data_IF_591822061407
#
_entry.id   IF_591822061407
#
_cell.length_a   1.000
_cell.length_b   1.000
_cell.length_c   1.000
_cell.angle_alpha   90.00
_cell.angle_beta   90.00
_cell.angle_gamma   90.00
#
_symmetry.space_group_name_H-M   'P 1'
#
loop_
_entity.id
_entity.type
_entity.pdbx_description
1 polymer ?
#
# COMPACT_ATOMS: atom_id res chain seq x y z
N UNK A 1 -31.46 -10.07 66.20
CA UNK A 1 -32.27 -8.45 65.71
C UNK A 1 -31.65 -7.86 64.36
N UNK A 2 -32.73 -7.97 64.01
CA UNK A 2 -33.00 -7.29 62.46
C UNK A 2 -33.00 -8.74 61.97
N UNK A 3 -33.51 -9.16 60.76
CA UNK A 3 -34.83 -8.60 60.98
C UNK A 3 -35.36 -8.62 59.25
N UNK A 4 -36.48 -9.06 58.72
CA UNK A 4 -36.61 -10.23 57.54
C UNK A 4 -37.96 -9.97 57.39
N UNK A 5 -38.40 -9.88 56.23
CA UNK A 5 -39.97 -9.55 55.23
C UNK A 5 -40.26 -8.40 54.88
N UNK A 6 -40.60 -8.40 53.33
CA UNK A 6 -40.44 -7.41 52.24
C UNK A 6 -42.31 -6.68 52.54
N UNK A 7 -42.56 -5.66 51.60
CA UNK A 7 -43.94 -5.44 51.11
C UNK A 7 -43.74 -5.20 49.78
N UNK A 8 -44.89 -5.37 49.15
CA UNK A 8 -45.05 -4.59 47.39
C UNK A 8 -46.43 -4.43 47.33
N UNK A 9 -46.41 -3.97 45.87
CA UNK A 9 -47.76 -3.81 45.08
C UNK A 9 -48.02 -2.09 45.54
N UNK A 10 -48.77 -1.35 45.08
CA UNK A 10 -48.93 -1.09 43.35
C UNK A 10 -49.33 0.27 43.09
N UNK A 11 -49.59 1.01 41.98
CA UNK A 11 -50.38 0.59 40.82
C UNK A 11 -49.82 1.22 39.37
N UNK A 12 -50.55 0.28 37.98
CA UNK A 12 -50.31 1.24 37.40
C UNK A 12 -51.26 2.37 36.68
N UNK A 13 -50.10 3.46 36.03
CA UNK A 13 -50.94 4.34 35.17
C UNK A 13 -50.29 4.50 33.88
N UNK A 14 -51.37 3.98 32.72
CA UNK A 14 -50.55 3.93 31.14
C UNK A 14 -50.72 5.25 30.33
N UNK A 15 -49.98 5.66 29.93
CA UNK A 15 -50.15 6.37 28.72
C UNK A 15 -49.12 6.32 27.69
N UNK A 16 -50.19 6.09 26.37
CA UNK A 16 -49.03 5.68 24.91
C UNK A 16 -48.96 6.91 24.16
N UNK A 17 -47.89 7.71 23.66
CA UNK A 17 -48.42 8.71 22.38
C UNK A 17 -47.81 7.84 21.08
N UNK A 18 -48.71 7.97 20.35
CA UNK A 18 -48.36 7.65 18.74
C UNK A 18 -47.37 7.07 18.24
N UNK A 19 -47.29 6.15 17.49
CA UNK A 19 -46.17 5.42 16.84
C UNK A 19 -46.42 6.42 15.10
N UNK A 20 -45.29 7.48 15.06
CA UNK A 20 -44.75 8.09 14.12
C UNK A 20 -44.27 7.29 13.11
N UNK A 21 -45.09 7.04 11.78
CA UNK A 21 -44.68 6.40 11.22
C UNK A 21 -43.48 6.96 9.94
N UNK A 22 -42.57 6.48 10.29
CA UNK A 22 -41.36 7.04 9.32
C UNK A 22 -41.14 6.35 7.89
N UNK A 23 -41.22 6.85 7.07
CA UNK A 23 -41.42 6.16 5.77
C UNK A 23 -39.99 5.72 5.80
N UNK A 24 -39.82 4.50 5.03
CA UNK A 24 -38.13 4.35 4.27
C UNK A 24 -38.29 5.23 3.07
N UNK A 25 -37.13 6.01 3.04
CA UNK A 25 -36.37 7.03 1.44
C UNK A 25 -36.63 5.45 0.82
N UNK A 26 -37.26 6.17 -0.33
CA UNK A 26 -37.43 4.79 -1.62
C UNK A 26 -35.95 5.06 -2.09
N UNK A 27 -35.54 3.46 -2.48
CA UNK A 27 -34.62 3.49 -3.08
C UNK A 27 -34.15 3.92 -4.50
N UNK A 28 -33.36 4.65 -4.78
CA UNK A 28 -33.44 5.60 -5.75
C UNK A 28 -31.34 4.64 -6.24
N UNK A 29 -32.13 3.70 -7.20
CA UNK A 29 -31.08 2.91 -8.13
C UNK A 29 -29.93 4.11 -8.72
N UNK A 30 -28.83 4.15 -7.88
CA UNK A 30 -27.66 4.69 -8.68
C UNK A 30 -27.45 3.80 -9.40
N UNK A 31 -27.46 4.15 -10.92
CA UNK A 31 -26.53 3.19 -11.57
C UNK A 31 -25.02 3.54 -12.18
N UNK A 32 -24.30 2.18 -11.21
CA UNK A 32 -22.96 2.05 -10.83
C UNK A 32 -22.12 2.13 -12.62
N UNK A 33 -22.06 2.90 -13.01
CA UNK A 33 -20.76 2.12 -14.32
C UNK A 33 -19.88 2.96 -13.81
N UNK A 34 -18.86 2.03 -14.23
CA UNK A 34 -17.35 2.29 -14.59
C UNK A 34 -16.77 2.36 -13.28
N UNK A 35 -16.95 1.43 -11.75
CA UNK A 35 -15.75 0.98 -11.04
C UNK A 35 -14.63 -0.02 -12.23
N UNK A 36 -13.49 0.45 -12.87
CA UNK A 36 -12.80 -0.56 -13.42
C UNK A 36 -12.24 -1.21 -12.17
N UNK A 37 -12.63 -2.52 -12.73
CA UNK A 37 -11.73 -3.79 -12.13
C UNK A 37 -10.64 -4.28 -12.16
N UNK A 38 -9.80 -5.28 -11.45
CA UNK A 38 -8.60 -5.88 -11.68
C UNK A 38 -7.24 -5.22 -12.03
N UNK A 39 -6.99 -4.81 -11.47
CA UNK A 39 -4.87 -4.82 -11.45
C UNK A 39 -4.58 -6.56 -11.35
N UNK A 40 -5.35 -7.19 -11.16
CA UNK A 40 -4.65 -8.48 -11.09
C UNK A 40 -4.34 -9.61 -12.31
N UNK A 41 -2.83 -9.69 -12.51
CA UNK A 41 -2.61 -10.22 -13.58
C UNK A 41 -3.50 -10.65 -15.13
N UNK A 42 -2.89 -9.83 -16.32
CA UNK A 42 -3.42 -9.95 -17.53
C UNK A 42 -2.47 -9.46 -18.61
N UNK A 43 -1.16 -9.48 -18.53
CA UNK A 43 -0.43 -9.74 -19.57
C UNK A 43 0.85 -10.91 -19.56
N UNK A 44 0.21 -11.69 -20.03
CA UNK A 44 1.26 -13.25 -20.66
C UNK A 44 0.64 -13.97 -21.27
N UNK A 45 -0.32 -13.27 -22.72
CA UNK A 45 -0.13 -13.97 -24.29
C UNK A 45 -0.19 -12.83 -25.28
N UNK A 46 0.82 -13.33 -25.97
CA UNK A 46 -0.37 -12.85 -27.55
C UNK A 46 1.52 -13.13 -28.09
N UNK A 47 1.89 -13.91 -28.60
CA UNK A 47 3.05 -13.91 -29.82
C UNK A 47 3.01 -14.96 -30.92
N UNK A 48 3.30 -14.30 -32.42
CA UNK A 48 3.00 -14.80 -33.48
C UNK A 48 1.33 -14.92 -34.14
N UNK A 49 1.01 -13.99 -34.92
CA UNK A 49 0.69 -14.54 -36.23
C UNK A 49 0.11 -13.13 -36.81
N UNK A 50 0.72 -13.01 -37.65
CA UNK A 50 0.30 -12.75 -38.98
C UNK A 50 1.10 -11.72 -40.11
N UNK A 51 1.69 -12.53 -40.94
CA UNK A 51 2.02 -11.71 -42.22
C UNK A 51 1.58 -11.45 -43.32
N UNK A 52 1.30 -10.86 -43.92
CA UNK A 52 0.79 -10.21 -45.37
C UNK A 52 1.13 -8.27 -45.19
N UNK A 53 1.94 -7.97 -46.48
CA UNK A 53 1.49 -6.72 -46.87
C UNK A 53 0.83 -6.21 -47.68
N UNK A 54 -0.13 -5.54 -47.72
CA UNK A 54 0.48 -3.97 -48.60
C UNK A 54 1.16 -3.31 -48.88
N UNK A 55 1.99 -2.82 -49.84
CA UNK A 55 2.14 -1.39 -49.74
C UNK A 55 1.04 -0.19 -49.80
N UNK A 56 0.98 0.75 -48.72
CA UNK A 56 0.99 2.14 -49.38
C UNK A 56 0.47 3.03 -47.99
N UNK A 57 1.49 4.30 -48.44
CA UNK A 57 1.97 5.35 -47.20
C UNK A 57 1.66 5.25 -45.58
N UNK A 58 3.15 5.05 -45.75
CA UNK A 58 3.91 5.44 -44.10
C UNK A 58 3.28 7.13 -43.58
N UNK A 59 3.03 6.47 -42.19
CA UNK A 59 2.49 8.10 -41.25
C UNK A 59 3.71 8.49 -41.04
N UNK A 60 3.35 10.31 -41.10
CA UNK A 60 4.25 10.50 -40.35
C UNK A 60 5.22 10.55 -39.15
N UNK A 61 6.35 10.44 -38.96
CA UNK A 61 6.98 10.28 -37.66
C UNK A 61 6.18 10.30 -36.37
N UNK A 62 5.32 9.06 -36.14
CA UNK A 62 4.82 9.01 -34.46
C UNK A 62 5.67 9.63 -33.54
N UNK A 63 5.86 11.09 -33.24
CA UNK A 63 5.97 11.23 -32.06
C UNK A 63 5.65 10.70 -30.93
N UNK A 64 5.73 9.71 -30.27
CA UNK A 64 5.46 9.38 -29.10
C UNK A 64 5.32 10.05 -27.52
N UNK A 65 4.50 9.90 -27.24
CA UNK A 65 4.30 11.12 -26.07
C UNK A 65 4.95 10.34 -24.78
N UNK A 66 6.25 11.31 -24.97
CA UNK A 66 7.04 11.20 -23.36
C UNK A 66 6.68 10.09 -22.62
N UNK A 67 6.77 8.73 -21.75
CA UNK A 67 6.10 8.35 -20.98
C UNK A 67 6.23 9.41 -19.48
N UNK A 68 5.20 9.39 -18.93
CA UNK A 68 5.65 10.01 -17.56
C UNK A 68 6.67 9.01 -16.65
N UNK A 69 7.05 10.19 -16.01
CA UNK A 69 8.25 9.16 -14.82
C UNK A 69 7.35 8.10 -14.29
N UNK A 70 6.54 8.66 -13.71
CA UNK A 70 5.72 7.30 -12.56
C UNK A 70 4.83 6.09 -13.50
N UNK A 71 4.69 6.52 -15.02
CA UNK A 71 4.33 5.30 -16.13
C UNK A 71 5.67 4.31 -16.52
N UNK A 72 6.56 5.13 -16.82
CA UNK A 72 7.87 4.32 -16.82
C UNK A 72 8.61 3.47 -16.11
N UNK A 73 8.54 3.72 -14.93
CA UNK A 73 8.76 3.29 -13.95
C UNK A 73 7.70 2.27 -13.37
N UNK A 74 6.66 2.48 -13.35
CA UNK A 74 5.41 1.08 -13.84
C UNK A 74 5.58 0.12 -14.38
N UNK A 75 5.78 0.24 -15.65
CA UNK A 75 6.15 -0.39 -16.84
C UNK A 75 7.68 -0.98 -16.86
N UNK A 76 8.58 -0.45 -16.36
CA UNK A 76 9.81 -0.81 -16.09
C UNK A 76 10.41 -2.32 -14.76
N UNK A 77 9.52 -1.52 -13.86
CA UNK A 77 9.12 -2.91 -12.51
C UNK A 77 8.15 -3.72 -12.55
N UNK A 78 7.92 -4.10 -13.49
CA UNK A 78 5.94 -4.82 -13.45
C UNK A 78 6.45 -6.22 -12.66
N UNK A 79 8.11 -6.76 -12.93
CA UNK A 79 7.85 -7.86 -12.87
C UNK A 79 8.66 -7.77 -11.08
N UNK A 80 9.47 -7.03 -11.42
CA UNK A 80 9.88 -6.76 -9.95
C UNK A 80 8.57 -6.55 -8.24
N UNK A 81 7.66 -5.89 -9.04
CA UNK A 81 6.16 -6.00 -8.19
C UNK A 81 5.83 -7.52 -8.20
N UNK A 82 5.47 -7.78 -9.31
CA UNK A 82 4.97 -9.07 -8.89
C UNK A 82 5.41 -10.33 -8.31
N UNK A 83 6.70 -9.99 -8.46
CA UNK A 83 7.62 -11.48 -7.48
C UNK A 83 7.54 -10.94 -6.21
N UNK A 84 7.43 -9.92 -5.59
CA UNK A 84 7.31 -9.53 -4.23
C UNK A 84 5.72 -9.63 -4.02
N UNK A 85 5.17 -9.48 -4.44
CA UNK A 85 3.42 -9.70 -4.05
C UNK A 85 3.38 -11.27 -4.18
N UNK A 86 3.60 -12.23 -5.21
CA UNK A 86 4.02 -13.87 -5.30
C UNK A 86 4.63 -14.41 -3.69
N UNK A 87 5.66 -13.42 -3.03
CA UNK A 87 6.29 -14.04 -2.09
C UNK A 87 5.14 -14.82 -0.75
N UNK A 88 5.42 -15.86 -0.21
CA UNK A 88 4.85 -16.21 0.87
C UNK A 88 3.93 -15.50 1.51
N UNK A 89 5.15 -14.64 2.22
CA UNK A 89 4.75 -13.45 3.32
C UNK A 89 3.77 -12.51 2.58
N UNK A 90 3.92 -12.27 1.63
CA UNK A 90 2.81 -10.76 0.90
C UNK A 90 1.65 -11.51 0.26
N UNK A 91 1.48 -13.06 0.21
CA UNK A 91 0.65 -13.80 -0.07
C UNK A 91 -0.55 -14.34 1.25
N UNK A 92 0.29 -14.52 2.27
CA UNK A 92 -0.45 -14.51 3.78
C UNK A 92 -1.28 -13.31 4.52
N UNK A 93 -0.72 -11.98 3.93
CA UNK A 93 -1.66 -11.04 4.04
C UNK A 93 -3.21 -10.88 3.75
N UNK A 94 -3.12 -11.63 2.62
CA UNK A 94 -4.41 -11.86 1.65
C UNK A 94 -5.38 -13.10 1.98
N UNK A 95 -4.86 -13.97 3.32
CA UNK A 95 -5.53 -15.32 3.65
C UNK A 95 -6.20 -14.67 4.87
N UNK A 96 -7.44 -15.60 5.09
CA UNK A 96 -8.71 -15.56 6.13
C UNK A 96 -7.23 -16.35 7.33
N UNK A 97 -6.45 -17.28 7.17
CA UNK A 97 -5.97 -18.30 8.08
C UNK A 97 -4.47 -17.54 7.85
N UNK A 98 -4.29 -16.46 8.71
CA UNK A 98 -2.89 -15.78 8.70
C UNK A 98 -3.00 -15.69 10.65
N UNK A 99 -1.68 -16.17 11.02
CA UNK A 99 -1.47 -16.43 12.38
C UNK A 99 -0.62 -14.43 12.82
N UNK A 100 -0.98 -14.32 14.11
CA UNK A 100 -0.67 -13.15 14.57
C UNK A 100 0.92 -13.05 14.40
N UNK A 101 1.02 -14.70 14.70
CA UNK A 101 2.63 -14.83 15.00
C UNK A 101 3.42 -14.41 13.40
N UNK A 102 2.85 -14.92 12.58
CA UNK A 102 3.24 -14.81 10.90
C UNK A 102 2.90 -13.07 10.59
N UNK A 103 2.11 -12.54 11.11
CA UNK A 103 1.81 -11.16 11.33
C UNK A 103 2.64 -10.52 11.67
N UNK A 104 3.40 -10.70 12.61
CA UNK A 104 4.05 -10.18 13.31
C UNK A 104 5.71 -10.28 12.52
N UNK A 105 5.84 -11.68 12.12
CA UNK A 105 6.91 -11.70 11.36
C UNK A 105 7.12 -11.04 9.89
N UNK A 106 5.83 -10.38 9.75
CA UNK A 106 5.85 -9.82 8.17
C UNK A 106 6.04 -8.52 8.32
N UNK A 107 5.48 -7.64 9.60
CA UNK A 107 5.65 -6.46 10.39
C UNK A 107 7.58 -6.40 10.43
N UNK A 108 8.25 -7.19 10.95
CA UNK A 108 9.35 -7.21 11.43
C UNK A 108 10.42 -7.12 9.70
N UNK A 109 9.84 -8.16 8.97
CA UNK A 109 10.44 -7.88 7.13
C UNK A 109 10.13 -6.57 6.86
N UNK A 110 8.56 -5.73 7.05
CA UNK A 110 9.00 -4.54 6.62
C UNK A 110 9.80 -3.65 7.21
N UNK A 111 9.98 -3.61 8.19
CA UNK A 111 11.02 -2.61 9.18
C UNK A 111 12.39 -2.81 9.09
N UNK A 112 12.54 -4.33 8.79
CA UNK A 112 14.10 -4.32 8.49
C UNK A 112 14.55 -3.75 7.33
N UNK A 113 13.83 -3.94 6.01
CA UNK A 113 13.86 -3.20 5.07
C UNK A 113 13.88 -1.90 4.47
N UNK A 114 12.73 -1.80 5.67
CA UNK A 114 12.48 0.18 5.66
C UNK A 114 13.59 0.88 6.81
N UNK A 115 13.48 0.42 7.70
CA UNK A 115 14.32 1.54 8.81
C UNK A 115 15.81 1.72 8.63
N UNK A 116 16.76 1.18 7.79
CA UNK A 116 17.59 1.63 7.71
C UNK A 116 17.77 2.52 6.18
N UNK A 117 16.77 2.37 5.39
CA UNK A 117 16.91 2.99 4.09
C UNK A 117 16.49 4.45 4.82
N UNK A 118 15.10 4.33 5.55
CA UNK A 118 15.26 5.44 6.00
C UNK A 118 16.23 6.25 6.89
N UNK A 119 16.90 5.23 7.69
CA UNK A 119 18.21 6.06 8.49
C UNK A 119 19.06 6.65 7.49
N UNK A 120 19.64 5.93 6.41
CA UNK A 120 20.60 6.33 5.35
C UNK A 120 20.55 7.45 4.65
N UNK A 121 18.71 7.74 4.51
CA UNK A 121 18.37 8.51 3.07
C UNK A 121 17.43 9.52 3.90
N UNK A 122 17.46 9.97 5.34
CA UNK A 122 17.00 10.63 6.16
C UNK A 122 16.70 12.30 5.79
N UNK A 123 18.04 13.12 5.42
CA UNK A 123 18.42 14.19 4.96
C UNK A 123 17.63 14.76 3.88
N UNK A 124 17.96 13.26 3.04
CA UNK A 124 17.45 13.72 1.59
C UNK A 124 16.19 13.28 1.53
N UNK A 125 15.11 12.54 2.31
CA UNK A 125 13.68 12.33 2.35
C UNK A 125 13.17 13.34 2.75
N UNK A 126 13.89 14.24 3.99
CA UNK A 126 13.19 15.77 4.83
C UNK A 126 13.25 16.38 3.45
N UNK A 127 14.25 16.71 2.84
CA UNK A 127 14.54 17.98 1.78
C UNK A 127 14.17 18.02 0.37
N UNK A 128 13.81 16.59 0.03
CA UNK A 128 13.00 15.92 -1.01
C UNK A 128 11.58 16.23 -0.96
N UNK A 129 10.43 16.94 -0.15
CA UNK A 129 9.50 16.88 -0.29
C UNK A 129 9.16 18.85 -1.04
N UNK A 130 8.30 18.99 -0.18
CA UNK A 130 7.77 20.77 -0.49
C UNK A 130 6.48 21.02 0.08
N UNK A 131 5.78 22.06 -0.24
CA UNK A 131 4.14 22.24 0.17
C UNK A 131 2.97 21.38 0.10
N UNK A 132 3.42 20.92 -1.06
CA UNK A 132 2.12 19.88 -1.43
C UNK A 132 2.26 18.43 -1.40
N UNK A 133 3.26 18.16 -1.21
CA UNK A 133 3.76 16.13 -0.85
C UNK A 133 5.13 16.32 0.22
N UNK A 134 5.11 15.26 1.09
CA UNK A 134 6.56 15.41 2.07
C UNK A 134 6.40 13.44 2.55
N UNK A 135 7.02 13.48 2.63
CA UNK A 135 7.96 11.68 3.31
C UNK A 135 7.30 11.53 4.21
N UNK A 136 6.29 10.56 5.24
CA UNK A 136 6.30 10.22 6.09
C UNK A 136 7.02 9.04 6.43
N UNK A 137 7.65 8.99 7.63
CA UNK A 137 8.63 7.71 7.95
C UNK A 137 7.62 6.72 8.33
N UNK A 138 8.22 5.22 8.15
CA UNK A 138 7.06 4.21 8.26
C UNK A 138 8.24 2.98 9.12
N UNK A 139 9.20 3.19 9.63
CA UNK A 139 9.75 2.68 10.50
C UNK A 139 8.95 2.89 11.72
N UNK A 140 8.23 4.04 12.30
CA UNK A 140 7.89 4.53 13.99
C UNK A 140 6.53 4.39 13.86
N UNK A 141 5.70 3.78 12.79
CA UNK A 141 4.23 2.97 12.50
C UNK A 141 4.69 1.56 12.67
N UNK A 142 5.55 0.55 12.28
CA UNK A 142 5.99 -0.16 11.97
C UNK A 142 6.61 -0.71 13.77
N UNK A 143 7.22 -0.03 14.33
CA UNK A 143 7.67 0.23 15.55
C UNK A 143 6.05 0.00 16.66
N UNK A 144 5.57 1.20 16.43
CA UNK A 144 4.37 1.06 16.87
C UNK A 144 3.49 -0.31 16.70
N UNK A 145 3.26 -0.54 15.66
CA UNK A 145 2.45 -1.49 15.21
C UNK A 145 3.07 -2.90 16.20
N UNK A 146 4.39 -3.09 16.07
CA UNK A 146 4.83 -4.15 17.06
C UNK A 146 4.90 -4.09 18.29
N UNK A 147 5.03 -2.78 19.17
CA UNK A 147 4.77 -2.70 20.24
C UNK A 147 3.41 -3.65 20.46
N UNK A 148 2.42 -3.05 20.05
CA UNK A 148 0.66 -2.68 20.14
C UNK A 148 0.78 -4.75 20.31
N UNK A 149 1.75 -5.59 19.23
CA UNK A 149 1.47 -7.05 19.35
C UNK A 149 2.95 -7.54 20.20
N UNK A 150 3.22 -6.75 21.35
CA UNK A 150 3.74 -6.81 22.43
C UNK A 150 5.47 -7.52 21.74
N UNK A 151 5.71 -7.13 19.99
CA UNK A 151 7.21 -7.73 19.27
C UNK A 151 8.00 -6.36 19.17
N UNK A 152 9.46 -7.14 19.09
CA UNK A 152 10.42 -5.79 19.00
C UNK A 152 10.62 -5.83 17.44
N UNK A 153 10.95 -4.61 17.20
CA UNK A 153 11.50 -4.38 15.55
C UNK A 153 13.09 -4.65 15.70
N UNK A 154 13.34 -5.67 14.49
CA UNK A 154 14.75 -6.01 14.23
C UNK A 154 15.58 -5.23 14.07
N UNK A 155 16.78 -5.44 14.02
CA UNK A 155 17.45 -4.38 13.73
C UNK A 155 17.66 -4.11 12.01
N UNK A 156 17.91 -2.79 11.89
CA UNK A 156 18.22 -2.05 10.43
C UNK A 156 18.69 -2.79 9.54
N UNK A 157 18.63 -3.41 8.69
CA UNK A 157 19.07 -4.01 7.27
C UNK A 157 20.11 -2.73 6.81
N UNK A 158 21.19 -2.85 5.94
CA UNK A 158 21.68 -1.91 5.48
C UNK A 158 21.11 -1.83 4.15
N UNK A 159 20.72 -0.65 3.77
CA UNK A 159 20.12 0.06 2.71
C UNK A 159 20.92 -0.31 1.55
N UNK A 160 20.26 -0.49 0.67
CA UNK A 160 21.07 -0.66 -1.16
C UNK A 160 21.60 0.55 -1.48
N UNK A 161 22.74 0.75 -1.97
CA UNK A 161 23.41 1.79 -2.60
C UNK A 161 22.38 2.82 -3.25
N UNK A 162 21.89 4.39 -3.00
CA UNK A 162 21.73 4.89 -4.40
C UNK A 162 22.97 5.84 -4.33
N UNK A 163 23.24 6.12 -5.70
CA UNK A 163 24.64 6.51 -5.94
C UNK A 163 24.40 8.23 -6.73
N UNK A 164 23.29 8.27 -6.83
CA UNK A 164 22.45 9.75 -7.53
C UNK A 164 21.02 10.12 -7.14
N UNK A 165 21.10 11.04 -7.31
CA UNK A 165 19.53 11.62 -6.89
C UNK A 165 18.46 11.20 -7.74
N UNK A 166 18.51 10.69 -8.91
CA UNK A 166 17.32 9.46 -9.61
C UNK A 166 17.10 8.50 -9.02
N UNK A 167 18.67 7.60 -8.66
CA UNK A 167 17.97 6.30 -8.01
C UNK A 167 17.37 6.33 -6.71
N UNK A 168 17.23 7.50 -5.61
CA UNK A 168 17.04 8.19 -4.59
C UNK A 168 15.39 7.54 -5.10
N UNK A 169 14.64 8.84 -5.86
CA UNK A 169 13.67 9.19 -6.76
C UNK A 169 12.66 7.70 -6.96
N UNK A 170 13.86 6.79 -7.04
CA UNK A 170 13.22 5.45 -7.75
C UNK A 170 13.34 4.56 -6.94
N UNK A 171 14.01 4.14 -6.11
CA UNK A 171 13.87 3.55 -4.32
C UNK A 171 12.26 4.58 -3.35
N UNK A 172 12.31 5.71 -3.85
CA UNK A 172 10.58 6.22 -3.01
C UNK A 172 9.80 6.09 -3.65
N UNK A 173 10.09 5.85 -4.99
CA UNK A 173 8.37 5.26 -5.51
C UNK A 173 7.95 3.69 -5.58
N UNK A 174 8.55 3.38 -5.22
CA UNK A 174 8.34 1.68 -5.17
C UNK A 174 7.63 1.65 -3.32
N UNK A 175 8.61 2.68 -2.40
CA UNK A 175 8.22 2.88 -1.15
C UNK A 175 6.66 3.37 -1.06
N UNK A 176 6.47 4.83 -1.64
CA UNK A 176 5.61 5.61 -2.16
C UNK A 176 4.51 4.56 -2.40
N UNK A 177 4.66 3.96 -3.73
CA UNK A 177 3.84 2.77 -4.05
C UNK A 177 2.96 1.87 -3.86
N UNK A 178 3.82 1.25 -2.34
CA UNK A 178 3.08 0.19 -1.70
C UNK A 178 1.87 1.05 -0.93
N UNK A 179 2.02 2.30 -0.35
CA UNK A 179 0.64 2.50 0.32
C UNK A 179 -0.78 2.54 -0.11
N UNK A 180 -0.69 2.45 -1.78
CA UNK A 180 -1.79 1.81 -2.41
C UNK A 180 -2.46 0.43 -1.96
N UNK A 181 -1.92 -1.05 -1.88
CA UNK A 181 -1.71 -2.07 -1.52
C UNK A 181 -1.81 -1.94 -0.13
N UNK A 182 -1.73 -1.24 0.82
CA UNK A 182 -1.58 -0.91 2.33
C UNK A 182 -3.00 -1.05 2.41
N UNK A 183 -3.86 -0.16 1.68
CA UNK A 183 -5.12 -0.03 1.80
C UNK A 183 -6.02 -1.42 2.28
N UNK A 184 -5.98 -1.90 0.55
CA UNK A 184 -6.39 -3.72 0.56
C UNK A 184 -5.57 -4.67 2.08
N UNK A 185 -4.76 -4.51 1.89
CA UNK A 185 -3.91 -5.17 3.50
C UNK A 185 -4.60 -5.00 4.54
N UNK A 186 -4.55 -3.89 5.01
CA UNK A 186 -4.91 -3.09 6.27
C UNK A 186 -7.05 -3.84 5.96
N UNK A 187 -7.82 -3.47 4.69
CA UNK A 187 -9.41 -3.73 5.05
C UNK A 187 -9.39 -5.16 5.20
N UNK A 188 -8.26 -6.09 4.99
CA UNK A 188 -8.46 -7.59 4.65
C UNK A 188 -7.79 -7.77 6.08
N UNK A 189 -7.01 -7.47 6.64
CA UNK A 189 -6.46 -8.01 8.27
C UNK A 189 -7.14 -7.26 9.22
N UNK A 190 -8.29 -6.61 9.24
CA UNK A 190 -9.49 -6.15 10.08
C UNK A 190 -10.50 -6.94 10.21
N UNK A 191 -10.96 -8.08 9.18
CA UNK A 191 -11.34 -9.08 9.08
C UNK A 191 -11.10 -10.20 9.37
N UNK A 192 -9.72 -10.61 8.88
CA UNK A 192 -9.21 -12.10 9.17
C UNK A 192 -7.96 -11.71 10.38
N UNK A 193 -8.32 -11.24 11.10
CA UNK A 193 -7.07 -11.03 12.16
C UNK A 193 -7.46 -9.96 12.96
N UNK A 194 -8.62 -9.81 13.79
CA UNK A 194 -9.55 -8.95 14.78
C UNK A 194 -8.43 -8.81 15.70
N UNK A 195 -7.72 -9.70 15.44
CA UNK A 195 -7.14 -9.46 17.07
C UNK A 195 -5.85 -8.50 17.36
N UNK A 196 -5.33 -8.46 15.84
CA UNK A 196 -4.22 -7.61 15.45
C UNK A 196 -4.96 -6.08 14.96
N UNK A 197 -5.95 -5.59 15.15
CA UNK A 197 -6.35 -4.38 14.77
C UNK A 197 -5.83 -3.07 15.69
N UNK A 198 -5.69 -3.28 16.68
CA UNK A 198 -4.43 -2.44 17.11
C UNK A 198 -2.97 -1.93 16.31
N UNK A 199 -2.77 -2.95 15.44
CA UNK A 199 -1.86 -2.88 15.03
C UNK A 199 -1.44 -3.28 13.35
N UNK A 200 -2.28 -2.31 13.05
CA UNK A 200 -2.09 -1.22 11.40
C UNK A 200 -2.06 -0.23 10.92
N UNK A 201 -1.35 0.79 11.80
CA UNK A 201 -0.48 2.20 11.97
C UNK A 201 0.04 2.41 10.31
N UNK A 202 0.81 1.23 9.83
CA UNK A 202 1.79 0.98 8.86
C UNK A 202 0.86 1.06 7.40
N UNK A 203 0.16 0.00 7.72
CA UNK A 203 -0.85 -0.33 6.43
C UNK A 203 -1.79 1.06 6.18
N UNK A 204 -2.72 1.35 7.28
CA UNK A 204 -3.83 2.24 7.24
C UNK A 204 -3.21 3.28 7.11
N UNK A 205 -1.33 4.03 6.64
CA UNK A 205 -0.90 5.43 6.15
C UNK A 205 -1.31 5.99 4.80
N UNK A 206 -2.17 4.88 4.36
CA UNK A 206 -2.63 5.53 3.09
C UNK A 206 -3.69 6.24 3.16
N UNK A 207 -4.92 6.13 4.42
CA UNK A 207 -6.16 6.20 4.30
C UNK A 207 -6.46 7.74 4.26
N UNK A 208 -5.17 8.25 4.84
CA UNK A 208 -5.54 9.97 5.46
C UNK A 208 -5.65 10.73 4.55
N UNK A 209 -4.78 10.36 2.93
CA UNK A 209 -4.99 11.33 2.29
C UNK A 209 -4.99 10.25 1.23
N UNK A 210 -6.05 10.78 0.41
CA UNK A 210 -6.14 9.64 -0.99
C UNK A 210 -5.29 10.34 -2.08
N UNK A 211 -5.18 11.83 -2.11
CA UNK A 211 -4.60 12.60 -2.92
C UNK A 211 -2.77 12.65 -3.09
N UNK A 212 -2.20 11.94 -1.73
CA UNK A 212 -0.87 11.51 -1.20
C UNK A 212 -0.30 11.60 -2.81
N UNK A 213 -0.92 10.01 -3.25
CA UNK A 213 0.18 9.58 -4.41
C UNK A 213 0.12 10.28 -5.51
N UNK A 214 -0.97 11.39 -6.11
CA UNK A 214 -0.96 12.13 -6.84
C UNK A 214 0.01 13.24 -7.30
N UNK A 215 0.08 13.72 -5.91
CA UNK A 215 1.16 14.95 -5.27
C UNK A 215 2.48 14.39 -5.73
N UNK A 216 2.79 13.35 -5.16
CA UNK A 216 4.29 12.68 -4.70
C UNK A 216 4.33 12.29 -6.81
N UNK A 217 3.59 11.71 -7.53
CA UNK A 217 3.75 11.66 -9.04
C UNK A 217 4.00 13.35 -9.78
N UNK A 218 3.38 14.41 -9.61
CA UNK A 218 3.86 15.33 -9.70
C UNK A 218 5.06 16.07 -9.27
N UNK A 219 5.54 15.71 -8.18
CA UNK A 219 6.94 16.02 -7.50
C UNK A 219 8.50 14.63 -8.29
N UNK A 220 7.74 13.53 -8.40
CA UNK A 220 8.75 12.81 -8.69
C UNK A 220 8.48 13.26 -10.39
N UNK A 221 7.56 13.60 -11.32
CA UNK A 221 7.86 14.40 -12.83
C UNK A 221 9.20 15.19 -12.76
N UNK A 222 8.83 16.27 -11.89
CA UNK A 222 9.68 17.57 -12.16
C UNK A 222 10.96 17.28 -11.33
N UNK A 223 11.71 16.16 -10.56
CA UNK A 223 12.59 15.33 -9.90
C UNK A 223 13.37 14.81 -10.96
N UNK A 224 12.72 14.19 -11.83
CA UNK A 224 13.22 13.58 -13.19
C UNK A 224 12.98 14.15 -14.69
N UNK A 225 13.37 15.28 -15.10
CA UNK A 225 13.24 16.05 -15.99
C UNK A 225 14.01 15.31 -17.49
N UNK A 226 14.84 14.64 -17.32
CA UNK A 226 15.59 13.82 -18.35
C UNK A 226 15.53 12.35 -17.94
N UNK A 227 16.09 11.73 -19.35
CA UNK A 227 16.17 10.52 -19.43
C UNK A 227 17.24 9.64 -18.66
N UNK A 228 18.17 10.25 -18.50
CA UNK A 228 19.48 9.67 -17.66
C UNK A 228 18.61 9.63 -16.02
N UNK A 229 17.97 10.74 -15.24
CA UNK A 229 17.51 10.93 -14.57
C UNK A 229 16.62 9.74 -14.29
N UNK A 230 15.76 9.27 -15.45
CA UNK A 230 15.01 8.81 -15.53
C UNK A 230 14.99 7.24 -15.62
N UNK A 231 15.87 7.37 -16.24
CA UNK A 231 17.04 5.91 -16.13
C UNK A 231 17.65 5.42 -15.17
N UNK A 232 18.60 6.40 -14.51
CA UNK A 232 18.83 6.06 -13.24
C UNK A 232 17.75 5.73 -11.45
N UNK A 233 16.66 6.41 -12.13
CA UNK A 233 15.82 5.99 -10.97
C UNK A 233 14.85 4.79 -11.28
N UNK A 234 14.91 4.16 -12.60
CA UNK A 234 14.55 2.83 -12.83
C UNK A 234 15.38 1.71 -12.14
N UNK A 235 16.93 1.69 -12.16
CA UNK A 235 17.63 0.86 -11.44
C UNK A 235 17.61 1.29 -10.26
N UNK A 236 17.64 2.22 -9.41
CA UNK A 236 17.27 2.92 -8.10
C UNK A 236 15.68 1.73 -7.74
N UNK A 237 15.07 2.01 -8.35
CA UNK A 237 13.58 1.36 -8.64
C UNK A 237 13.62 -0.51 -8.24
N UNK A 238 14.29 -1.13 -9.06
CA UNK A 238 14.61 -2.20 -9.35
C UNK A 238 15.80 -2.66 -8.23
N UNK A 239 16.34 -1.78 -7.54
CA UNK A 239 17.20 -2.17 -6.32
C UNK A 239 16.31 -2.03 -4.96
N UNK A 240 15.31 -1.55 -4.79
CA UNK A 240 14.69 -1.42 -3.83
C UNK A 240 14.04 -2.04 -3.92
N UNK A 241 13.28 -2.80 -5.30
CA UNK A 241 12.35 -3.77 -5.02
C UNK A 241 13.09 -5.29 -4.70
N UNK A 242 14.55 -5.34 -5.59
CA UNK A 242 15.11 -6.53 -5.18
C UNK A 242 15.64 -6.67 -3.35
N UNK A 243 15.69 -5.63 -2.76
CA UNK A 243 16.01 -5.20 -1.42
C UNK A 243 14.55 -5.86 -0.73
N UNK A 244 13.44 -5.30 -1.09
CA UNK A 244 12.11 -6.21 -0.62
C UNK A 244 11.82 -7.64 -0.54
N UNK A 245 12.37 -7.88 -1.86
CA UNK A 245 11.98 -9.17 -1.94
C UNK A 245 12.99 -10.40 -1.41
N UNK A 246 14.47 -9.78 -0.93
CA UNK A 246 15.42 -10.16 0.04
C UNK A 246 14.42 -10.67 1.33
N UNK A 247 13.88 -9.13 1.89
CA UNK A 247 13.56 -9.43 3.32
C UNK A 247 12.19 -10.10 3.06
N UNK A 248 11.66 -10.31 2.10
CA UNK A 248 10.16 -10.76 2.13
C UNK A 248 10.16 -12.29 1.74
N UNK A 249 11.09 -12.60 1.01
CA UNK A 249 11.77 -13.84 1.08
C UNK A 249 12.24 -15.16 1.62
N UNK A 250 13.06 -14.54 3.09
CA UNK A 250 13.03 -14.98 4.19
C UNK A 250 12.08 -16.08 4.20
N UNK A 251 13.00 -17.10 4.79
CA UNK A 251 11.99 -18.24 5.43
C UNK A 251 11.13 -18.10 6.85
N UNK A 252 10.55 -18.35 7.59
CA UNK A 252 10.05 -18.11 8.40
C UNK A 252 10.57 -19.44 9.42
N UNK A 253 11.19 -19.46 10.44
CA UNK A 253 11.92 -20.56 10.94
C UNK A 253 10.74 -20.61 12.42
N UNK A 254 10.08 -21.82 12.23
CA UNK A 254 9.00 -21.83 13.00
C UNK A 254 10.37 -22.36 14.63
#
# INVERSE_FOLDING_TARGET
>A
MAGVVPLAVDESLSFEPARRAVRPPQRQELCIHDATLCGLSAVAAVSAAVDRTPSMMSPPDGSAVPLTASRLLREATAQQHLAVEQLPAMRALMRDSLSVSDYVQVLRRHHAALAGWEQRESAWLHASGDAAWRYQPRSPLLEQDLAALQATPPLPAPAPPAPDTGSRWGMLYVVEGSRLGGRLIARQLRHSLPDAAPALSYFELGHADPACWRRFQQRLEQALPTPRSRQAAVDGARAMFAHFHTHFALETVA
#
